data_IF_692678228823
#
_entry.id   IF_692678228823
#
_cell.length_a   1.000
_cell.length_b   1.000
_cell.length_c   1.000
_cell.angle_alpha   90.00
_cell.angle_beta   90.00
_cell.angle_gamma   90.00
#
_symmetry.space_group_name_H-M   'P 1'
#
loop_
_entity.id
_entity.type
_entity.pdbx_description
1 polymer ?
#
# COMPACT_ATOMS: atom_id res chain seq x y z
N UNK A 1 -32.95 9.48 4.56
CA UNK A 1 -31.44 10.41 3.86
C UNK A 1 -31.79 9.69 2.21
N UNK A 2 -32.59 10.26 1.12
CA UNK A 2 -32.68 9.29 -0.20
C UNK A 2 -31.44 9.46 -0.69
N UNK A 3 -30.22 8.24 -0.60
CA UNK A 3 -29.41 8.32 -1.82
C UNK A 3 -29.72 8.80 -2.83
N UNK A 4 -29.17 9.99 -3.32
CA UNK A 4 -29.64 10.24 -5.37
C UNK A 4 -28.88 9.45 -5.57
N UNK A 5 -29.19 8.81 -6.19
CA UNK A 5 -28.42 7.94 -7.26
C UNK A 5 -27.27 8.54 -8.27
N UNK A 6 -26.06 8.31 -7.74
CA UNK A 6 -25.14 8.69 -8.32
C UNK A 6 -25.47 8.40 -10.08
N UNK A 7 -24.25 8.11 -10.69
CA UNK A 7 -23.65 7.65 -12.00
C UNK A 7 -22.90 6.83 -12.13
N UNK A 8 -22.91 5.51 -12.51
CA UNK A 8 -21.77 4.46 -13.01
C UNK A 8 -20.68 5.19 -14.07
N UNK A 9 -19.84 4.68 -13.42
CA UNK A 9 -18.53 5.06 -13.83
C UNK A 9 -17.25 4.01 -13.85
N UNK A 10 -16.44 3.94 -15.10
CA UNK A 10 -15.17 3.47 -14.71
C UNK A 10 -14.01 4.18 -14.01
N UNK A 11 -13.28 4.19 -13.17
CA UNK A 11 -11.84 4.76 -12.69
C UNK A 11 -10.93 3.76 -12.71
N UNK A 12 -9.66 4.38 -13.39
CA UNK A 12 -8.49 3.82 -13.13
C UNK A 12 -8.86 2.70 -14.75
N UNK A 13 -9.16 3.10 -15.42
CA UNK A 13 -9.35 2.23 -16.47
C UNK A 13 -8.03 1.59 -17.06
N UNK A 14 -7.07 2.81 -17.32
CA UNK A 14 -5.54 3.05 -17.38
C UNK A 14 -5.27 3.68 -16.53
N UNK A 15 -3.11 3.50 -16.20
CA UNK A 15 -3.04 4.06 -15.07
C UNK A 15 -3.20 5.50 -15.47
N UNK A 16 -3.12 5.98 -16.89
CA UNK A 16 -3.22 7.58 -17.68
C UNK A 16 -4.68 8.13 -17.13
N UNK A 17 -5.66 7.40 -16.46
CA UNK A 17 -6.35 7.87 -16.31
C UNK A 17 -6.36 8.53 -14.73
N UNK A 18 -5.61 7.96 -14.25
CA UNK A 18 -5.50 8.57 -12.63
C UNK A 18 -4.19 9.05 -12.49
N UNK A 19 -3.55 10.23 -12.42
CA UNK A 19 -2.66 11.19 -12.40
C UNK A 19 -2.38 11.96 -10.84
N UNK A 20 -1.42 11.35 -10.08
CA UNK A 20 -1.16 12.01 -8.83
C UNK A 20 -0.38 12.69 -9.20
N UNK A 21 0.46 13.74 -8.41
CA UNK A 21 1.22 14.82 -8.18
C UNK A 21 1.22 15.30 -6.76
N UNK A 22 1.96 15.01 -6.34
CA UNK A 22 2.50 15.31 -5.20
C UNK A 22 2.88 16.78 -4.78
N UNK A 23 2.20 17.55 -3.65
CA UNK A 23 1.89 18.98 -3.31
C UNK A 23 3.27 18.66 -2.48
N UNK A 24 4.48 19.52 -2.59
CA UNK A 24 5.40 20.01 -1.81
C UNK A 24 5.28 21.01 -0.26
N UNK A 25 5.65 20.69 0.47
CA UNK A 25 5.59 21.71 2.08
C UNK A 25 5.05 22.83 1.86
N UNK A 26 5.89 23.56 0.55
CA UNK A 26 5.68 24.93 -0.20
C UNK A 26 4.71 25.55 -0.81
N UNK A 27 3.51 24.16 -1.10
CA UNK A 27 2.44 24.07 -2.39
C UNK A 27 2.68 24.04 -3.82
N UNK A 28 4.00 23.77 -3.52
CA UNK A 28 4.67 23.25 -5.41
C UNK A 28 4.12 22.08 -5.38
N UNK A 29 2.97 21.88 -6.31
CA UNK A 29 2.58 20.67 -7.40
C UNK A 29 3.77 20.68 -8.26
N UNK A 30 4.50 19.19 -8.14
CA UNK A 30 5.41 18.56 -8.92
C UNK A 30 4.67 17.90 -10.34
N UNK A 31 5.64 18.37 -10.98
CA UNK A 31 5.43 17.75 -12.63
C UNK A 31 6.71 17.67 -13.24
N UNK A 32 7.07 16.71 -14.31
CA UNK A 32 8.29 16.62 -14.96
C UNK A 32 8.38 17.93 -15.40
N UNK A 33 9.61 18.15 -15.13
CA UNK A 33 10.00 19.60 -15.66
C UNK A 33 11.08 19.71 -16.75
N UNK A 34 11.69 18.65 -16.91
CA UNK A 34 13.27 18.36 -18.00
C UNK A 34 13.97 17.77 -16.83
N UNK A 35 14.75 16.92 -17.86
CA UNK A 35 16.26 16.10 -17.08
C UNK A 35 16.94 16.57 -16.98
N UNK A 36 16.71 17.99 -16.94
CA UNK A 36 18.70 18.62 -17.49
C UNK A 36 19.33 18.78 -15.48
N UNK A 37 20.51 18.97 -15.62
CA UNK A 37 21.50 19.22 -14.51
C UNK A 37 21.16 19.58 -13.23
N UNK A 38 21.31 18.82 -12.07
CA UNK A 38 21.64 20.09 -11.23
C UNK A 38 22.86 20.91 -11.38
N UNK A 39 23.19 22.22 -10.67
CA UNK A 39 24.35 23.06 -11.00
C UNK A 39 24.84 22.99 -10.20
N UNK A 40 26.09 23.25 -10.28
CA UNK A 40 27.45 22.67 -9.63
C UNK A 40 27.12 22.84 -9.01
N UNK A 41 27.65 22.24 -7.29
CA UNK A 41 27.02 22.59 -6.50
C UNK A 41 28.20 22.20 -5.20
N UNK A 42 28.86 23.55 -4.73
CA UNK A 42 29.98 23.43 -3.94
C UNK A 42 29.75 22.68 -2.68
N UNK A 43 30.74 21.95 -1.75
CA UNK A 43 30.56 21.43 -0.79
C UNK A 43 30.84 22.32 0.35
N UNK A 44 30.19 21.84 1.14
CA UNK A 44 31.05 22.21 2.83
C UNK A 44 29.93 21.45 3.75
N UNK A 45 30.60 20.91 4.77
CA UNK A 45 29.80 20.65 5.57
C UNK A 45 30.03 18.89 6.37
N UNK A 46 29.73 18.82 7.94
CA UNK A 46 30.36 17.77 8.54
C UNK A 46 28.37 17.29 8.34
N UNK A 47 28.52 16.11 7.91
CA UNK A 47 27.23 15.40 7.50
C UNK A 47 27.26 14.56 6.71
N UNK A 48 26.06 13.93 5.93
CA UNK A 48 25.43 13.45 4.89
C UNK A 48 24.73 14.17 3.60
N UNK A 49 25.23 14.10 2.45
CA UNK A 49 24.60 14.86 1.54
C UNK A 49 23.68 14.00 0.18
N UNK A 50 22.44 14.65 0.21
CA UNK A 50 21.25 13.50 -0.69
C UNK A 50 20.99 14.14 -2.00
N UNK A 51 20.72 13.20 -3.40
CA UNK A 51 20.41 13.89 -4.20
C UNK A 51 18.87 13.16 -3.94
N UNK A 52 17.95 14.85 -4.05
CA UNK A 52 16.69 14.85 -4.36
C UNK A 52 16.51 14.80 -5.95
N UNK A 53 14.92 14.35 -6.31
CA UNK A 53 14.54 14.15 -7.90
C UNK A 53 13.39 14.21 -7.48
N UNK A 54 12.94 14.78 -8.33
CA UNK A 54 11.19 13.98 -9.03
C UNK A 54 11.30 12.79 -9.37
N UNK A 55 10.78 11.63 -9.13
CA UNK A 55 10.40 10.59 -9.47
C UNK A 55 8.94 10.42 -10.67
N UNK A 56 8.87 10.35 -11.46
CA UNK A 56 7.68 9.81 -12.86
C UNK A 56 7.48 8.41 -12.73
N UNK A 57 6.42 7.72 -12.27
CA UNK A 57 6.27 6.29 -12.42
C UNK A 57 5.05 5.76 -12.96
N UNK A 58 4.81 4.91 -13.36
CA UNK A 58 3.49 4.49 -14.42
C UNK A 58 2.88 3.10 -14.41
N UNK A 59 2.17 2.71 -13.88
CA UNK A 59 1.66 1.60 -13.45
C UNK A 59 2.46 0.71 -12.46
N UNK A 60 2.98 1.41 -11.43
CA UNK A 60 4.34 0.88 -10.64
C UNK A 60 4.16 1.16 -9.11
N UNK A 61 4.10 0.24 -8.47
CA UNK A 61 4.38 1.04 -7.05
C UNK A 61 5.43 1.84 -6.55
N UNK A 62 5.47 2.51 -5.57
CA UNK A 62 6.77 3.33 -5.56
C UNK A 62 7.78 2.32 -4.87
N UNK A 63 7.61 1.08 -3.86
CA UNK A 63 8.67 0.97 -3.63
C UNK A 63 9.31 -0.01 -4.37
N UNK A 64 8.52 -0.95 -5.47
CA UNK A 64 8.45 -1.39 -7.14
C UNK A 64 9.81 -0.60 -7.98
N UNK A 65 9.37 0.38 -8.16
CA UNK A 65 10.07 1.67 -9.21
C UNK A 65 11.50 1.98 -8.29
N UNK A 66 11.15 2.21 -6.74
CA UNK A 66 12.54 2.20 -6.12
C UNK A 66 13.44 0.98 -6.22
N UNK A 67 12.58 0.13 -6.02
CA UNK A 67 13.96 -1.40 -6.19
C UNK A 67 14.62 -1.74 -7.64
N UNK A 68 14.07 -1.34 -8.36
CA UNK A 68 14.24 -1.33 -9.99
C UNK A 68 15.33 -0.13 -10.23
N UNK A 69 15.17 1.03 -9.80
CA UNK A 69 16.25 2.08 -9.92
C UNK A 69 17.21 1.70 -9.46
N UNK A 70 16.80 1.37 -7.91
CA UNK A 70 18.43 0.81 -6.84
C UNK A 70 19.23 0.01 -7.95
N UNK A 71 18.53 -1.02 -8.21
CA UNK A 71 19.12 -2.26 -9.13
C UNK A 71 20.38 -2.06 -10.06
N UNK A 72 19.76 -0.77 -10.66
CA UNK A 72 20.35 -0.14 -12.04
C UNK A 72 21.72 0.65 -11.72
N UNK A 73 21.27 1.09 -10.19
CA UNK A 73 22.52 1.75 -9.59
C UNK A 73 23.67 1.12 -8.57
N UNK A 74 23.30 0.02 -8.60
CA UNK A 74 24.03 -0.97 -7.56
C UNK A 74 23.85 -0.15 -6.08
N UNK A 75 22.48 0.21 -5.72
CA UNK A 75 21.95 0.22 -4.40
C UNK A 75 21.13 -0.50 -3.80
N UNK A 76 21.79 -0.25 -2.60
CA UNK A 76 20.28 -0.37 -1.49
C UNK A 76 19.24 0.19 -1.57
N UNK A 77 18.32 -0.25 -1.42
CA UNK A 77 16.67 0.70 -1.44
C UNK A 77 16.87 0.99 -0.46
N UNK A 78 17.49 1.05 1.23
CA UNK A 78 17.10 1.37 2.03
C UNK A 78 17.36 3.17 2.03
N UNK A 79 18.50 3.12 0.65
CA UNK A 79 19.29 4.78 0.53
C UNK A 79 18.41 5.83 0.31
N UNK A 80 16.81 5.49 -0.20
CA UNK A 80 15.81 5.81 -1.13
C UNK A 80 14.57 5.82 0.32
N UNK A 81 14.64 7.58 0.13
CA UNK A 81 13.72 8.21 1.13
C UNK A 81 12.72 9.27 0.00
N UNK A 82 11.35 8.97 0.37
CA UNK A 82 10.01 9.58 0.08
C UNK A 82 8.88 10.03 1.10
N UNK A 83 8.01 11.28 0.98
CA UNK A 83 7.16 11.11 1.66
C UNK A 83 5.95 10.70 1.98
N UNK A 84 5.71 10.01 1.06
CA UNK A 84 4.25 8.76 0.83
C UNK A 84 4.47 7.84 -0.54
N UNK A 85 4.05 6.52 -0.42
CA UNK A 85 4.17 5.88 -1.47
C UNK A 85 2.09 6.32 -2.28
N UNK A 86 2.48 5.77 -3.93
CA UNK A 86 1.86 6.44 -4.58
C UNK A 86 0.97 5.31 -5.41
N UNK A 87 -0.14 5.49 -5.56
CA UNK A 87 -0.94 4.00 -6.21
C UNK A 87 -0.38 3.21 -7.37
N UNK A 88 -0.39 2.38 -7.46
CA UNK A 88 0.36 1.18 -8.59
C UNK A 88 -0.22 1.63 -9.67
N UNK A 89 -1.72 1.72 -10.09
CA UNK A 89 -2.39 1.49 -11.04
C UNK A 89 -3.07 3.41 -10.90
N UNK A 90 -1.67 4.25 -11.56
CA UNK A 90 -1.77 4.96 -11.66
C UNK A 90 -0.50 6.07 -12.30
N UNK A 91 -0.50 7.06 -12.93
CA UNK A 91 0.68 7.91 -13.28
C UNK A 91 0.80 8.53 -11.95
N UNK A 92 2.06 8.97 -11.57
CA UNK A 92 2.55 9.50 -10.16
C UNK A 92 3.87 10.16 -10.76
N UNK A 93 4.07 11.71 -9.77
CA UNK A 93 5.07 12.42 -10.09
C UNK A 93 5.17 12.71 -8.20
N UNK A 94 6.52 12.25 -7.55
CA UNK A 94 6.53 12.97 -6.48
C UNK A 94 7.95 13.13 -5.95
N UNK A 95 8.48 13.30 -4.99
CA UNK A 95 10.01 13.74 -4.72
C UNK A 95 10.38 12.72 -3.72
N UNK A 96 11.84 12.32 -4.06
CA UNK A 96 12.64 11.35 -3.53
C UNK A 96 13.84 11.98 -3.40
N UNK A 97 14.30 11.28 -2.26
CA UNK A 97 15.76 11.27 -1.94
C UNK A 97 16.61 10.22 -2.07
N UNK A 98 17.74 10.43 -2.39
CA UNK A 98 18.78 8.98 -2.20
C UNK A 98 19.69 9.17 -1.61
N UNK A 99 20.67 8.95 -0.29
CA UNK A 99 21.92 9.35 0.26
C UNK A 99 23.22 9.18 -0.49
N UNK A 100 24.34 10.03 -0.60
CA UNK A 100 25.06 9.71 -1.88
C UNK A 100 24.86 9.71 -2.95
N UNK A 101 23.65 9.65 -3.90
CA UNK A 101 23.81 9.32 -5.15
C UNK A 101 23.92 10.67 -5.95
N UNK A 102 25.35 10.39 -6.69
CA UNK A 102 25.85 11.51 -7.82
C UNK A 102 24.23 11.37 -8.86
N UNK A 103 24.19 12.91 -9.23
CA UNK A 103 23.39 12.83 -10.06
C UNK A 103 23.86 12.54 -11.49
N UNK A 104 25.08 12.18 -12.27
CA UNK A 104 25.85 11.55 -13.25
C UNK A 104 25.15 9.96 -12.91
N UNK A 105 25.28 9.36 -11.99
CA UNK A 105 25.10 8.15 -12.10
C UNK A 105 23.47 8.05 -12.07
N UNK A 106 22.72 8.66 -11.62
CA UNK A 106 21.41 8.74 -11.63
C UNK A 106 20.81 8.34 -13.36
N UNK A 107 21.78 9.75 -13.68
CA UNK A 107 21.61 9.44 -15.59
C UNK A 107 21.72 8.20 -16.30
N UNK A 108 23.20 8.02 -15.93
CA UNK A 108 23.80 6.97 -16.68
C UNK A 108 22.99 5.74 -16.49
N UNK A 109 22.33 5.79 -15.36
CA UNK A 109 21.61 4.20 -14.97
C UNK A 109 20.05 4.34 -15.92
N UNK A 110 19.76 5.03 -16.64
CA UNK A 110 19.02 5.28 -17.67
C UNK A 110 19.31 3.99 -19.07
N UNK A 111 20.55 4.18 -18.98
CA UNK A 111 21.19 3.35 -20.33
C UNK A 111 21.73 1.76 -19.71
N UNK A 112 20.89 1.28 -18.18
CA UNK A 112 20.85 0.28 -18.04
C UNK A 112 20.12 -0.91 -18.88
N UNK A 113 20.10 -2.10 -19.23
CA UNK A 113 19.61 -2.72 -19.79
C UNK A 113 18.59 -3.30 -19.33
N UNK A 114 18.20 -3.58 -17.73
CA UNK A 114 17.06 -3.65 -17.07
C UNK A 114 16.50 -2.18 -17.01
N UNK A 115 16.58 -1.23 -16.91
CA UNK A 115 15.99 0.21 -16.83
C UNK A 115 14.25 -0.03 -17.05
N UNK A 116 13.57 0.45 -16.46
CA UNK A 116 12.26 0.25 -16.47
C UNK A 116 11.84 1.74 -17.62
N UNK A 117 11.73 1.65 -18.48
CA UNK A 117 10.93 3.00 -19.59
C UNK A 117 9.88 3.56 -18.79
N UNK A 118 8.89 3.04 -17.91
CA UNK A 118 7.87 3.38 -16.65
C UNK A 118 8.46 4.21 -15.65
N UNK A 119 9.69 4.10 -15.31
CA UNK A 119 10.43 5.35 -14.55
C UNK A 119 10.96 6.46 -15.36
N UNK A 120 10.94 7.92 -14.70
CA UNK A 120 11.31 8.66 -15.38
C UNK A 120 12.02 9.70 -14.21
N UNK A 121 12.36 10.37 -14.52
CA UNK A 121 13.03 11.55 -13.36
C UNK A 121 13.72 12.77 -13.75
N UNK A 122 13.51 13.89 -13.11
CA UNK A 122 13.54 15.35 -13.30
C UNK A 122 13.72 15.77 -12.22
N UNK A 123 14.40 17.23 -12.12
CA UNK A 123 14.67 18.09 -10.93
C UNK A 123 15.79 17.96 -9.74
N UNK A 124 17.09 17.12 -10.53
CA UNK A 124 17.83 16.71 -9.46
C UNK A 124 18.45 17.87 -8.83
N UNK A 125 18.51 17.90 -7.13
CA UNK A 125 19.30 18.76 -6.44
C UNK A 125 20.15 18.00 -5.28
N UNK A 126 20.99 18.55 -4.99
CA UNK A 126 21.88 17.94 -4.00
C UNK A 126 21.19 19.10 -2.53
N UNK A 127 21.09 17.92 -1.52
CA UNK A 127 20.52 18.78 -0.30
C UNK A 127 21.17 18.26 0.68
N UNK A 128 21.59 18.75 2.21
CA UNK A 128 21.96 18.20 3.25
C UNK A 128 20.82 17.48 3.98
N UNK A 129 19.78 16.83 3.45
CA UNK A 129 18.89 16.25 4.41
C UNK A 129 17.97 15.11 3.93
N UNK A 130 17.70 14.06 4.02
CA UNK A 130 16.98 13.01 3.39
C UNK A 130 15.42 13.89 3.60
N UNK A 131 14.44 12.93 2.62
CA UNK A 131 13.25 12.91 2.87
C UNK A 131 12.13 12.01 3.70
N UNK A 132 11.47 12.80 4.84
CA UNK A 132 11.42 11.42 5.78
C UNK A 132 9.37 11.99 5.22
N UNK A 133 8.56 10.56 6.28
CA UNK A 133 7.40 9.77 5.66
C UNK A 133 6.36 11.45 6.25
N UNK A 134 5.49 12.26 5.48
CA UNK A 134 4.63 12.71 5.62
C UNK A 134 5.78 14.21 5.44
N UNK A 135 6.40 14.58 4.89
CA UNK A 135 6.85 15.72 3.67
C UNK A 135 5.97 16.12 3.00
N UNK A 136 5.30 16.24 2.72
CA UNK A 136 4.09 16.46 1.71
C UNK A 136 3.31 17.22 2.26
N UNK A 137 2.57 18.60 1.36
CA UNK A 137 1.38 19.45 1.66
C UNK A 137 0.22 18.21 1.07
N UNK A 138 -0.07 17.70 0.62
CA UNK A 138 -0.84 16.95 -0.11
C UNK A 138 -0.60 16.46 -1.84
N UNK A 139 -1.77 16.03 -2.17
CA UNK A 139 -1.52 15.52 -4.11
C UNK A 139 -2.35 15.99 -4.73
N UNK A 140 -2.40 16.69 -5.38
CA UNK A 140 -3.67 17.18 -6.89
C UNK A 140 -3.63 15.56 -7.74
N UNK A 141 -5.10 15.26 -7.64
CA UNK A 141 -5.51 14.18 -8.12
C UNK A 141 -6.13 14.89 -9.33
N UNK A 142 -5.94 13.97 -11.09
CA UNK A 142 -6.25 14.23 -11.98
C UNK A 142 -6.96 12.89 -12.52
N UNK A 143 -8.52 12.58 -12.40
CA UNK A 143 -8.98 11.30 -12.44
C UNK A 143 -9.93 11.34 -14.00
N UNK A 144 -10.18 10.85 -14.95
CA UNK A 144 -10.68 10.12 -15.88
C UNK A 144 -11.78 9.52 -15.42
N UNK A 145 -12.80 9.77 -15.35
CA UNK A 145 -13.85 8.92 -15.43
C UNK A 145 -15.07 8.18 -16.61
N UNK A 146 -14.34 6.71 -17.19
CA UNK A 146 -14.87 6.06 -18.43
C UNK A 146 -16.03 6.01 -18.68
N UNK A 147 -16.79 5.55 -19.38
CA UNK A 147 -18.20 4.85 -19.70
C UNK A 147 -19.36 5.54 -18.85
N UNK A 148 -19.37 6.47 -18.44
CA UNK A 148 -20.20 7.16 -18.26
C UNK A 148 -21.48 7.31 -18.52
N UNK A 149 -22.53 6.88 -18.66
CA UNK A 149 -23.93 7.25 -19.32
C UNK A 149 -24.31 8.61 -20.35
N UNK A 150 -24.69 8.53 -21.42
CA UNK A 150 -25.12 10.05 -21.67
C UNK A 150 -25.84 10.68 -20.63
N UNK A 151 -26.73 9.91 -20.40
CA UNK A 151 -28.00 10.53 -19.58
C UNK A 151 -27.58 11.33 -18.23
N UNK A 152 -26.19 10.95 -18.01
CA UNK A 152 -25.83 11.50 -16.65
C UNK A 152 -25.33 12.98 -16.98
N UNK A 153 -25.40 12.74 -18.25
CA UNK A 153 -24.69 14.99 -18.98
C UNK A 153 -25.95 15.49 -19.47
N UNK A 154 -27.29 14.69 -19.91
CA UNK A 154 -28.28 15.70 -20.34
C UNK A 154 -29.08 16.39 -19.40
N UNK A 155 -29.71 17.67 -19.63
CA UNK A 155 -30.35 18.77 -18.83
C UNK A 155 -29.55 19.61 -18.51
N UNK A 156 -29.72 20.97 -18.28
CA UNK A 156 -28.98 22.00 -17.40
C UNK A 156 -28.52 21.64 -16.81
N UNK A 157 -29.15 20.97 -15.52
CA UNK A 157 -28.41 20.70 -14.39
C UNK A 157 -28.69 19.32 -14.37
N UNK A 158 -27.61 18.59 -15.01
CA UNK A 158 -26.81 17.11 -15.08
C UNK A 158 -26.63 16.67 -13.82
N UNK A 159 -26.72 15.16 -13.91
CA UNK A 159 -26.40 14.36 -12.43
C UNK A 159 -24.50 14.61 -12.50
N UNK A 160 -24.15 14.46 -13.64
CA UNK A 160 -22.53 15.21 -13.44
C UNK A 160 -22.28 16.39 -12.82
N UNK A 161 -22.75 16.96 -13.29
CA UNK A 161 -22.45 18.68 -12.93
C UNK A 161 -23.02 18.94 -11.24
N UNK A 162 -24.59 18.43 -10.75
CA UNK A 162 -24.86 18.20 -9.58
C UNK A 162 -24.10 17.42 -8.39
N UNK A 163 -23.30 16.64 -8.93
CA UNK A 163 -22.04 15.45 -8.15
C UNK A 163 -20.62 16.43 -7.98
N UNK A 164 -20.58 17.05 -9.01
CA UNK A 164 -19.15 17.52 -9.45
C UNK A 164 -19.20 19.18 -7.90
N UNK A 165 -20.32 20.26 -8.10
CA UNK A 165 -20.63 21.15 -7.77
C UNK A 165 -20.89 20.71 -5.63
N UNK A 166 -21.66 19.63 -5.75
CA UNK A 166 -21.62 19.26 -4.28
C UNK A 166 -20.13 18.74 -3.11
N UNK A 167 -19.20 17.97 -4.62
CA UNK A 167 -17.85 17.71 -3.80
C UNK A 167 -17.05 19.05 -3.60
N UNK A 168 -17.57 19.67 -4.62
CA UNK A 168 -16.54 21.43 -4.59
C UNK A 168 -17.23 22.07 -3.36
N UNK A 169 -18.63 22.25 -3.05
CA UNK A 169 -18.64 23.02 -2.10
C UNK A 169 -18.99 22.75 -0.82
N UNK A 170 -19.23 21.30 -0.74
CA UNK A 170 -19.64 20.34 0.41
C UNK A 170 -18.30 19.34 1.20
N UNK A 171 -17.57 19.02 -0.04
CA UNK A 171 -16.54 17.99 0.16
C UNK A 171 -17.19 16.64 0.46
N UNK A 172 -16.59 16.07 0.54
CA UNK A 172 -17.14 14.49 0.93
C UNK A 172 -16.40 13.45 2.25
N UNK A 173 -16.98 12.05 2.90
CA UNK A 173 -17.10 11.95 3.91
C UNK A 173 -15.53 11.47 4.13
N UNK A 174 -14.93 11.94 4.49
CA UNK A 174 -13.61 10.97 4.57
C UNK A 174 -13.54 9.79 5.21
N UNK A 175 -14.00 8.43 4.57
CA UNK A 175 -13.51 7.42 4.64
C UNK A 175 -12.07 6.69 4.32
N UNK A 176 -12.02 5.42 5.04
CA UNK A 176 -11.10 4.92 4.80
C UNK A 176 -11.60 4.29 4.08
N UNK A 177 -10.68 3.71 2.13
CA UNK A 177 -11.52 3.03 1.51
C UNK A 177 -11.25 1.86 1.12
N UNK A 178 -11.40 1.02 0.42
CA UNK A 178 -11.03 -0.33 0.59
C UNK A 178 -9.74 -0.99 0.48
N UNK A 179 -8.73 -0.39 -0.46
CA UNK A 179 -7.71 -0.20 -0.17
C UNK A 179 -6.61 -0.13 1.21
N UNK A 180 -7.31 0.25 2.28
CA UNK A 180 -6.77 0.42 3.83
C UNK A 180 -7.19 -1.50 4.39
N UNK A 181 -8.11 -2.24 4.13
CA UNK A 181 -8.61 -2.81 4.23
C UNK A 181 -7.64 -4.81 3.44
N UNK A 182 -6.73 -4.34 2.41
CA UNK A 182 -7.02 -5.06 1.73
C UNK A 182 -7.97 -5.90 0.52
N UNK A 183 -7.71 -6.00 -1.02
CA UNK A 183 -8.38 -6.89 -1.56
C UNK A 183 -8.92 -8.42 -1.11
N UNK A 184 -8.00 -9.27 -0.52
CA UNK A 184 -8.45 -10.31 -0.21
C UNK A 184 -9.43 -10.42 0.46
N UNK A 185 -10.22 -12.06 0.47
CA UNK A 185 -11.00 -12.10 1.16
C UNK A 185 -10.88 -12.10 3.04
N UNK A 186 -9.87 -12.56 3.51
CA UNK A 186 -9.25 -12.34 4.86
C UNK A 186 -8.63 -10.60 4.86
N UNK A 187 -9.87 -9.80 4.98
CA UNK A 187 -9.43 -8.22 5.43
C UNK A 187 -8.18 -8.20 6.21
N UNK A 188 -7.46 -7.12 6.30
CA UNK A 188 -6.33 -6.68 7.42
C UNK A 188 -6.86 -6.45 8.57
N UNK A 189 -8.66 -5.92 8.60
CA UNK A 189 -8.93 -5.43 9.91
C UNK A 189 -9.59 -6.96 10.85
N UNK A 190 -9.60 -8.20 9.73
CA UNK A 190 -10.08 -9.43 10.75
C UNK A 190 -8.98 -9.21 11.78
N UNK A 191 -7.90 -9.53 11.22
CA UNK A 191 -6.77 -9.86 11.15
C UNK A 191 -6.32 -9.08 12.45
N UNK A 192 -6.32 -7.83 12.85
CA UNK A 192 -6.25 -6.45 13.46
C UNK A 192 -7.09 -6.97 14.96
N UNK A 193 -8.41 -7.27 14.89
CA UNK A 193 -9.78 -7.31 15.52
C UNK A 193 -9.12 -8.62 16.21
N UNK A 194 -8.24 -9.97 15.53
CA UNK A 194 -8.15 -10.83 16.84
C UNK A 194 -7.45 -10.64 17.54
N UNK A 195 -6.44 -9.53 16.93
CA UNK A 195 -4.95 -9.22 17.78
C UNK A 195 -5.55 -8.45 19.10
N UNK A 196 -6.43 -7.88 18.84
CA UNK A 196 -7.26 -6.41 19.57
C UNK A 196 -7.97 -6.91 20.80
N UNK A 197 -8.34 -8.37 19.94
CA UNK A 197 -9.48 -9.15 21.18
C UNK A 197 -8.84 -10.24 21.50
N UNK A 198 -7.47 -10.14 21.93
CA UNK A 198 -5.97 -11.17 22.12
C UNK A 198 -6.41 -13.05 22.23
N UNK A 199 -7.17 -12.83 20.96
CA UNK A 199 -7.14 -14.07 19.91
C UNK A 199 -6.30 -14.35 19.23
N UNK A 200 -5.31 -15.07 20.05
CA UNK A 200 -3.86 -14.47 19.02
C UNK A 200 -3.74 -15.93 18.23
N UNK A 201 -4.19 -17.06 18.67
CA UNK A 201 -4.58 -18.50 17.86
C UNK A 201 -4.62 -17.56 16.25
N UNK A 202 -6.30 -17.54 16.36
CA UNK A 202 -6.93 -17.26 15.47
C UNK A 202 -6.66 -15.55 14.52
N UNK A 203 -5.80 -14.53 15.40
CA UNK A 203 -4.96 -14.17 14.50
C UNK A 203 -3.56 -14.72 13.18
N UNK A 204 -2.90 -15.93 13.76
CA UNK A 204 -2.41 -16.80 13.26
C UNK A 204 -3.17 -17.42 12.35
N UNK A 205 -3.92 -18.08 12.72
CA UNK A 205 -4.77 -18.70 11.40
C UNK A 205 -5.12 -17.44 9.99
N UNK A 206 -5.47 -16.64 10.32
CA UNK A 206 -6.43 -15.43 9.56
C UNK A 206 -4.96 -14.85 8.51
N UNK A 207 -3.73 -14.72 8.92
CA UNK A 207 -2.60 -14.36 8.53
C UNK A 207 -2.01 -15.06 7.66
N UNK A 208 -2.15 -16.36 8.24
CA UNK A 208 -1.95 -18.10 7.29
C UNK A 208 -2.73 -18.27 6.49
N UNK A 209 -3.60 -17.60 6.16
CA UNK A 209 -5.14 -17.62 5.13
C UNK A 209 -6.31 -18.32 5.79
N UNK A 210 -6.25 -19.21 6.95
CA UNK A 210 -7.62 -19.58 6.93
C UNK A 210 -8.41 -18.90 7.67
N UNK A 211 -9.87 -18.57 6.80
CA UNK A 211 -10.75 -18.03 7.14
C UNK A 211 -11.98 -19.04 7.77
N UNK A 212 -11.45 -20.01 8.35
CA UNK A 212 -12.55 -20.85 9.46
C UNK A 212 -13.21 -20.39 10.93
N UNK A 213 -12.16 -19.21 11.05
CA UNK A 213 -12.41 -18.15 12.40
C UNK A 213 -13.32 -17.34 12.06
N UNK A 214 -13.69 -16.87 10.62
CA UNK A 214 -14.57 -16.20 10.43
C UNK A 214 -16.32 -16.05 10.80
N UNK A 215 -16.52 -17.24 10.74
CA UNK A 215 -18.20 -17.25 11.02
C UNK A 215 -18.12 -18.19 10.10
N UNK A 216 -19.67 -18.67 9.52
CA UNK A 216 -20.17 -19.61 8.72
C UNK A 216 -20.47 -18.98 7.10
N UNK A 217 -20.69 -17.98 7.32
CA UNK A 217 -20.90 -16.95 6.02
C UNK A 217 -19.84 -16.76 4.76
N UNK A 218 -18.75 -16.51 5.71
CA UNK A 218 -17.75 -16.48 5.03
C UNK A 218 -16.59 -17.34 4.73
N UNK A 219 -17.16 -18.39 5.59
CA UNK A 219 -16.14 -19.73 5.50
C UNK A 219 -16.77 -20.80 4.14
N UNK A 220 -17.80 -20.45 3.64
CA UNK A 220 -18.08 -20.88 2.23
C UNK A 220 -17.53 -20.45 0.95
N UNK A 221 -17.11 -19.23 0.42
CA UNK A 221 -16.28 -18.62 -0.49
C UNK A 221 -15.04 -19.05 -0.44
N UNK A 222 -14.00 -19.59 0.65
CA UNK A 222 -13.14 -20.06 1.16
C UNK A 222 -12.21 -20.84 -0.13
N UNK A 223 -13.13 -21.80 -0.53
CA UNK A 223 -12.82 -22.95 -1.12
C UNK A 223 -12.35 -22.73 -2.30
N UNK A 224 -12.19 -21.54 -2.99
CA UNK A 224 -12.33 -21.25 -4.44
C UNK A 224 -10.74 -20.82 -4.64
N UNK A 225 -9.20 -20.23 -3.57
CA UNK A 225 -8.35 -20.24 -4.04
C UNK A 225 -7.52 -21.19 -4.20
N UNK A 226 -7.05 -21.73 -5.28
CA UNK A 226 -6.60 -23.11 -4.96
C UNK A 226 -4.63 -23.14 -5.21
N UNK A 227 -4.26 -22.25 -5.40
CA UNK A 227 -2.48 -22.38 -5.79
C UNK A 227 -2.07 -22.16 -3.80
N UNK A 228 -2.39 -21.62 -2.72
CA UNK A 228 -2.12 -21.18 -1.86
C UNK A 228 -2.26 -22.07 -0.93
N UNK A 229 -3.46 -22.85 -1.33
CA UNK A 229 -4.06 -23.75 -0.24
C UNK A 229 -3.44 -25.36 0.27
N UNK A 230 -2.35 -25.50 -0.93
CA UNK A 230 -1.92 -26.63 -0.39
C UNK A 230 -0.55 -26.39 0.84
N UNK A 231 0.00 -25.35 1.16
CA UNK A 231 0.88 -25.54 2.46
C UNK A 231 0.34 -24.89 3.50
N UNK A 232 -1.06 -24.54 3.28
CA UNK A 232 -1.74 -23.92 4.58
C UNK A 232 -2.81 -25.59 5.07
N UNK A 233 -3.36 -25.50 3.88
CA UNK A 233 -3.77 -26.92 4.58
C UNK A 233 -3.25 -28.25 5.30
N UNK A 234 -2.33 -27.89 5.02
CA UNK A 234 -1.34 -29.66 5.82
C UNK A 234 -1.10 -28.50 6.84
N UNK A 235 -0.66 -27.00 7.51
CA UNK A 235 -0.75 -26.78 8.65
C UNK A 235 -1.97 -26.66 9.73
N UNK A 236 -2.85 -26.46 8.52
CA UNK A 236 -4.40 -26.62 9.86
C UNK A 236 -4.45 -27.80 9.43
N UNK A 237 -4.62 -28.43 9.11
CA UNK A 237 -5.07 -29.98 9.28
C UNK A 237 -4.31 -30.91 10.26
N UNK A 238 -3.28 -30.77 10.36
CA UNK A 238 -2.11 -31.20 11.71
C UNK A 238 -2.84 -30.27 12.83
N UNK A 239 -2.72 -29.18 12.36
CA UNK A 239 -3.21 -28.51 13.54
C UNK A 239 -4.63 -28.85 14.35
N UNK A 240 -5.99 -29.10 13.83
CA UNK A 240 -6.90 -29.70 14.14
C UNK A 240 -7.05 -31.32 14.89
N UNK A 241 -5.72 -31.91 14.20
CA UNK A 241 -6.08 -33.33 14.95
C UNK A 241 -5.09 -33.54 15.73
N UNK A 242 -4.14 -32.49 16.53
CA UNK A 242 -3.58 -32.46 17.37
C UNK A 242 -3.80 -31.55 18.63
N UNK A 243 -5.06 -30.64 18.40
CA UNK A 243 -5.02 -29.95 19.30
C UNK A 243 -3.87 -28.69 19.16
N UNK A 244 -4.06 -27.09 19.39
CA UNK A 244 -3.21 -26.19 19.00
C UNK A 244 -2.02 -26.36 20.09
N UNK A 245 -2.38 -27.19 20.85
CA UNK A 245 -1.35 -27.13 22.11
C UNK A 245 0.10 -28.17 21.37
N UNK A 246 1.23 -27.59 21.79
CA UNK A 246 2.22 -28.54 21.81
C UNK A 246 3.04 -29.97 21.39
N UNK A 247 2.65 -29.89 19.65
CA UNK A 247 3.18 -30.50 18.89
C UNK A 247 3.14 -29.96 17.21
N UNK A 248 3.33 -28.76 17.45
CA UNK A 248 3.02 -27.77 15.88
C UNK A 248 4.60 -27.94 15.21
N UNK A 249 5.56 -27.85 16.00
CA UNK A 249 6.88 -27.55 15.28
C UNK A 249 7.47 -27.85 14.13
N UNK A 250 6.93 -29.29 13.99
CA UNK A 250 7.38 -29.95 12.13
C UNK A 250 6.15 -29.56 11.63
N UNK A 251 4.86 -29.40 12.03
CA UNK A 251 4.14 -28.89 10.79
C UNK A 251 4.07 -27.62 10.66
N UNK A 252 4.99 -26.47 10.87
CA UNK A 252 5.09 -25.42 10.84
C UNK A 252 6.31 -25.20 10.24
N UNK A 253 7.56 -25.93 10.63
CA UNK A 253 8.89 -26.18 9.78
C UNK A 253 8.16 -26.63 8.11
N UNK A 254 7.60 -27.64 8.34
CA UNK A 254 7.29 -27.90 6.78
C UNK A 254 6.72 -26.67 5.99
N UNK A 255 5.57 -26.41 6.35
CA UNK A 255 4.41 -25.11 6.09
C UNK A 255 5.49 -24.30 5.55
N UNK A 256 6.69 -23.72 6.47
CA UNK A 256 7.50 -22.68 5.92
C UNK A 256 8.05 -22.85 4.64
N UNK A 257 8.67 -24.01 4.50
CA UNK A 257 9.65 -24.70 3.62
C UNK A 257 8.79 -24.66 2.39
N UNK A 258 7.65 -24.97 2.09
CA UNK A 258 6.45 -25.15 0.98
C UNK A 258 6.07 -23.67 1.10
N UNK A 259 6.08 -22.67 1.26
CA UNK A 259 5.74 -21.03 1.67
C UNK A 259 6.61 -20.59 0.25
N UNK A 260 5.94 -19.83 -0.33
CA UNK A 260 6.63 -19.22 -1.70
C UNK A 260 7.74 -18.35 -0.78
N UNK A 261 8.79 -17.83 -1.32
CA UNK A 261 9.54 -16.77 -0.41
C UNK A 261 9.74 -15.54 -0.69
N UNK A 262 8.49 -15.00 -1.55
CA UNK A 262 7.43 -14.10 -1.61
C UNK A 262 6.86 -13.35 -0.07
N UNK A 263 6.23 -14.97 0.51
CA UNK A 263 5.80 -14.29 1.53
C UNK A 263 6.56 -14.14 2.72
N UNK A 264 7.21 -13.26 2.82
CA UNK A 264 7.88 -13.13 3.81
C UNK A 264 7.40 -12.70 5.56
N UNK A 265 6.30 -12.60 5.27
CA UNK A 265 5.55 -11.89 6.68
C UNK A 265 4.99 -13.87 7.26
N UNK A 266 4.50 -14.43 6.38
CA UNK A 266 3.51 -15.47 6.68
C UNK A 266 4.78 -16.53 6.67
N UNK A 267 6.01 -16.95 6.10
CA UNK A 267 7.81 -17.19 6.55
C UNK A 267 7.87 -16.98 8.05
N UNK A 268 7.92 -15.81 8.13
CA UNK A 268 8.56 -15.43 9.15
C UNK A 268 7.59 -15.75 10.62
N UNK A 269 6.61 -15.49 10.50
CA UNK A 269 5.72 -16.03 11.57
C UNK A 269 5.68 -17.77 11.86
N UNK A 270 5.72 -18.31 10.77
CA UNK A 270 5.84 -19.72 11.15
C UNK A 270 7.21 -20.71 11.33
N UNK A 271 8.13 -19.49 10.99
CA UNK A 271 9.61 -20.09 11.43
C UNK A 271 9.37 -19.87 12.91
N UNK A 272 8.56 -18.72 13.14
CA UNK A 272 8.79 -18.48 15.31
C UNK A 272 7.61 -19.39 15.97
N UNK A 273 6.59 -20.33 14.98
CA UNK A 273 6.19 -21.59 15.31
C UNK A 273 6.72 -22.61 15.26
N UNK A 274 7.51 -22.72 14.93
CA UNK A 274 8.00 -23.78 13.90
C UNK A 274 9.71 -23.67 15.22
N UNK A 275 10.07 -23.20 15.93
CA UNK A 275 10.61 -22.91 16.72
C UNK A 275 9.95 -23.06 18.47
N UNK A 276 8.61 -23.23 18.20
CA UNK A 276 8.27 -23.43 19.82
C UNK A 276 7.83 -22.19 20.42
N UNK A 277 7.37 -21.29 19.83
CA UNK A 277 7.09 -20.19 20.29
C UNK A 277 5.65 -20.26 20.48
N UNK A 278 4.66 -19.88 21.23
CA UNK A 278 3.43 -19.46 21.50
C UNK A 278 2.75 -18.38 20.10
N UNK A 279 1.50 -18.66 19.84
CA UNK A 279 1.12 -17.88 19.00
C UNK A 279 1.24 -16.52 19.23
N UNK A 280 1.15 -15.35 20.19
CA UNK A 280 1.10 -14.35 20.87
C UNK A 280 3.02 -13.74 20.72
N UNK A 281 3.84 -14.74 21.32
CA UNK A 281 5.35 -14.56 21.16
C UNK A 281 5.81 -14.69 19.52
N UNK A 282 4.96 -15.49 18.65
CA UNK A 282 5.19 -15.40 17.08
C UNK A 282 4.66 -14.38 16.76
N UNK A 283 3.68 -13.70 17.41
CA UNK A 283 3.44 -12.47 15.94
C UNK A 283 4.02 -11.29 16.45
N UNK A 284 4.48 -11.16 17.98
CA UNK A 284 5.41 -9.97 18.72
C UNK A 284 6.84 -10.19 17.73
N UNK A 285 7.45 -11.54 17.25
CA UNK A 285 8.59 -11.46 16.48
C UNK A 285 8.74 -10.46 15.09
N UNK A 286 6.89 -10.39 14.46
CA UNK A 286 6.84 -10.34 13.67
C UNK A 286 7.32 -8.60 13.33
N UNK A 287 8.09 -8.12 11.68
CA UNK A 287 8.35 -6.76 11.73
C UNK A 287 6.69 -6.05 12.52
N UNK A 288 7.55 -4.96 13.18
CA UNK A 288 5.95 -3.79 13.74
C UNK A 288 5.54 -3.14 12.60
N UNK A 289 6.00 -2.71 11.60
CA UNK A 289 5.43 -2.67 10.71
C UNK A 289 4.32 -3.33 10.05
N UNK A 290 4.07 -4.48 9.76
CA UNK A 290 3.17 -5.17 9.78
C UNK A 290 2.45 -5.48 10.68
N UNK A 291 2.97 -5.98 11.91
CA UNK A 291 1.44 -5.97 13.07
C UNK A 291 0.50 -4.77 13.06
N UNK A 292 1.58 -3.70 13.29
CA UNK A 292 0.79 -2.40 12.90
C UNK A 292 -0.21 -1.99 11.87
N UNK A 293 0.05 -2.51 10.63
CA UNK A 293 -0.45 -2.61 9.78
C UNK A 293 -2.51 -3.26 9.42
N UNK A 294 -2.28 -4.57 10.89
CA UNK A 294 -3.67 -5.10 11.31
C UNK A 294 -4.58 -4.54 12.10
N UNK A 295 -3.19 -3.98 13.08
CA UNK A 295 -4.20 -3.38 14.26
C UNK A 295 -5.04 -1.99 13.80
N UNK A 296 -4.00 -1.15 12.76
CA UNK A 296 -4.67 0.64 12.10
C UNK A 296 -5.97 0.00 11.50
N UNK A 297 -5.52 -0.95 10.64
CA UNK A 297 -6.99 -1.36 9.54
C UNK A 297 -7.94 -1.73 10.35
N UNK A 298 -8.02 -2.43 11.57
CA UNK A 298 -9.13 -2.38 12.28
C UNK A 298 -9.74 -1.36 13.44
N UNK A 299 -8.60 -0.13 13.66
CA UNK A 299 -8.96 1.10 13.72
C UNK A 299 -9.70 1.92 12.97
N UNK A 300 -9.53 1.69 11.80
CA UNK A 300 -9.72 2.33 10.49
C UNK A 300 -11.17 1.53 10.10
N UNK A 301 -11.54 0.39 10.56
CA UNK A 301 -12.56 0.25 10.30
C UNK A 301 -13.57 0.87 11.38
N UNK A 302 -13.26 1.03 12.70
CA UNK A 302 -13.81 1.38 13.80
C UNK A 302 -14.28 3.10 13.54
N UNK A 303 -13.73 3.66 12.73
CA UNK A 303 -13.74 5.10 12.58
C UNK A 303 -14.63 5.16 11.53
N UNK A 304 -14.53 4.45 10.32
CA UNK A 304 -15.58 4.50 9.29
C UNK A 304 -16.98 4.18 10.17
N UNK A 305 -17.31 3.08 11.04
CA UNK A 305 -18.55 2.65 11.54
C UNK A 305 -18.84 4.23 12.47
N UNK A 306 -17.97 4.37 13.24
CA UNK A 306 -18.51 6.23 14.22
C UNK A 306 -18.93 7.03 13.70
N UNK A 307 -18.22 6.89 11.88
CA UNK A 307 -18.50 8.46 11.01
C UNK A 307 -19.56 7.97 10.78
N UNK A 308 -19.96 6.96 10.37
CA UNK A 308 -21.32 6.45 9.59
C UNK A 308 -22.56 6.78 10.64
N UNK A 309 -21.90 5.97 11.86
CA UNK A 309 -23.23 6.80 12.80
C UNK A 309 -23.17 7.84 13.21
N UNK A 310 -22.23 8.69 13.32
CA UNK A 310 -22.18 10.09 13.34
C UNK A 310 -23.75 11.06 12.50
N UNK A 311 -23.38 10.23 11.57
CA UNK A 311 -23.83 10.88 10.22
C UNK A 311 -25.29 10.59 10.33
N UNK A 312 -25.44 9.38 10.63
CA UNK A 312 -27.18 9.18 10.66
C UNK A 312 -27.70 9.42 12.04
N UNK A 313 -27.24 9.50 12.79
CA UNK A 313 -27.80 9.82 14.12
C UNK A 313 -27.76 10.78 14.15
N UNK A 314 -27.57 11.84 13.67
CA UNK A 314 -28.54 13.33 14.12
C UNK A 314 -30.36 13.59 13.35
N UNK A 315 -30.45 12.61 14.25
CA UNK A 315 -31.94 12.71 14.46
C UNK A 315 -32.67 13.34 16.21
#
# INVERSE_FOLDING_TARGET
MHLRLGFPAILKQAPQDFQVHEIEPQGQELHLSELLGPPEVSFAMEGGWHLHFRLYKEGLDTMDAIARMARCLGRSRRGFRFAGTKDRNAVSVQRVSCSQLEPEALRAAVLHPEWDHRIRFSDLEIRPHEIDLGDLAGNRFNAVLRGVPPEAFEGETSTVARCCQSVSERGFVNYFGPQRFGSQMIRSFHVGSAILERRFDDAVRLILGDASSLGSEVSKVVAAAAEIAAARSRYFARAAANGMGSLMTDAAAEAERMMPSCRMLERGLLRSLASGLSAEEALLRMPRQGLMLYVKSAQSLLFNEVLSFRLLGSV
#
